data_IF_404025449381
#
_entry.id   IF_404025449381
#
_cell.length_a   1.000
_cell.length_b   1.000
_cell.length_c   1.000
_cell.angle_alpha   90.00
_cell.angle_beta   90.00
_cell.angle_gamma   90.00
#
_symmetry.space_group_name_H-M   'P 1'
#
loop_
_entity.id
_entity.type
_entity.pdbx_description
1 polymer ?
#
# COMPACT_ATOMS: atom_id res chain seq x y z
N UNK A 1 -64.10 -7.06 -5.20
CA UNK A 1 -62.79 -6.49 -4.69
C UNK A 1 -61.92 -7.75 -4.09
N UNK A 2 -61.01 -8.12 -4.72
CA UNK A 2 -60.36 -9.30 -3.71
C UNK A 2 -59.74 -8.60 -2.61
N UNK A 3 -60.04 -9.57 -1.79
CA UNK A 3 -59.44 -9.02 -0.16
C UNK A 3 -57.71 -10.30 -0.46
N UNK A 4 -56.99 -9.47 -0.31
CA UNK A 4 -55.49 -9.72 -0.25
C UNK A 4 -55.07 -10.30 1.14
N UNK A 5 -54.65 -11.57 1.18
CA UNK A 5 -54.56 -12.17 2.45
C UNK A 5 -53.32 -11.55 2.94
N UNK A 6 -52.91 -10.79 3.73
CA UNK A 6 -51.83 -10.42 4.73
C UNK A 6 -51.81 -11.86 5.50
N UNK A 7 -50.86 -12.32 5.39
CA UNK A 7 -50.48 -13.25 6.43
C UNK A 7 -49.22 -12.72 6.82
N UNK A 8 -49.28 -12.16 7.94
CA UNK A 8 -48.42 -11.89 8.95
C UNK A 8 -47.73 -12.83 9.04
N UNK A 9 -45.90 -12.53 9.72
CA UNK A 9 -45.27 -13.40 9.82
C UNK A 9 -45.19 -13.39 11.39
N UNK A 10 -45.33 -14.91 11.92
CA UNK A 10 -45.45 -15.42 13.13
C UNK A 10 -43.43 -14.65 14.13
N UNK A 11 -44.33 -15.07 15.53
CA UNK A 11 -43.03 -13.83 16.41
C UNK A 11 -41.42 -15.29 16.54
N UNK A 12 -42.49 -16.54 16.39
CA UNK A 12 -41.16 -17.56 15.96
C UNK A 12 -40.44 -17.69 15.03
N UNK A 13 -41.11 -17.63 13.92
CA UNK A 13 -40.40 -17.32 12.53
C UNK A 13 -39.06 -16.10 12.90
N UNK A 14 -39.53 -15.11 13.20
CA UNK A 14 -38.57 -14.06 13.42
C UNK A 14 -37.78 -14.64 14.13
N UNK A 15 -37.64 -14.88 15.55
CA UNK A 15 -36.85 -15.26 16.33
C UNK A 15 -35.65 -16.27 15.53
N UNK A 16 -36.56 -17.47 14.86
CA UNK A 16 -35.16 -18.62 14.36
C UNK A 16 -34.52 -17.79 12.83
N UNK A 17 -34.73 -16.95 12.04
CA UNK A 17 -34.18 -16.27 11.49
C UNK A 17 -32.59 -15.57 11.66
N UNK A 18 -33.30 -14.60 12.77
CA UNK A 18 -32.44 -13.46 13.90
C UNK A 18 -30.99 -14.55 14.81
N UNK A 19 -31.20 -16.17 15.60
CA UNK A 19 -30.78 -16.69 15.61
C UNK A 19 -29.87 -17.43 14.71
N UNK A 20 -30.44 -18.41 13.63
CA UNK A 20 -29.25 -18.23 12.59
C UNK A 20 -28.65 -17.34 11.65
N UNK A 21 -28.78 -16.06 11.71
CA UNK A 21 -28.04 -14.95 11.67
C UNK A 21 -26.78 -14.52 12.20
N UNK A 22 -27.43 -14.87 13.54
CA UNK A 22 -25.94 -14.56 14.57
C UNK A 22 -24.79 -15.71 14.90
N UNK A 23 -25.58 -16.91 14.61
CA UNK A 23 -24.56 -18.30 14.32
C UNK A 23 -23.60 -17.99 12.98
N UNK A 24 -24.49 -18.00 11.93
CA UNK A 24 -23.81 -17.41 10.40
C UNK A 24 -22.59 -16.08 10.86
N UNK A 25 -23.06 -15.13 11.42
CA UNK A 25 -22.28 -13.78 11.93
C UNK A 25 -20.85 -14.43 12.65
N UNK A 26 -20.75 -15.07 13.70
CA UNK A 26 -19.77 -15.41 14.80
C UNK A 26 -18.81 -16.51 13.89
N UNK A 27 -19.31 -17.25 12.78
CA UNK A 27 -18.41 -17.79 12.05
C UNK A 27 -17.76 -17.41 11.11
N UNK A 28 -18.05 -16.17 10.71
CA UNK A 28 -17.82 -15.59 9.00
C UNK A 28 -16.67 -14.35 9.48
N UNK A 29 -17.47 -13.44 10.11
CA UNK A 29 -16.31 -12.39 10.74
C UNK A 29 -14.77 -12.54 11.09
N UNK A 30 -14.12 -13.85 11.58
CA UNK A 30 -13.02 -13.67 11.86
C UNK A 30 -12.35 -14.04 10.47
N UNK A 31 -12.89 -14.91 9.44
CA UNK A 31 -12.49 -15.30 8.30
C UNK A 31 -12.65 -13.81 7.82
N UNK A 32 -13.11 -13.22 7.41
CA UNK A 32 -13.37 -11.89 6.60
C UNK A 32 -12.18 -10.67 6.96
N UNK A 33 -11.93 -10.79 8.14
CA UNK A 33 -11.18 -9.64 8.64
C UNK A 33 -9.78 -10.25 8.24
N UNK A 34 -9.39 -11.93 8.32
CA UNK A 34 -7.77 -12.54 7.66
C UNK A 34 -7.62 -12.01 6.87
N UNK A 35 -8.65 -12.26 5.51
CA UNK A 35 -8.87 -12.06 4.21
C UNK A 35 -8.36 -10.61 3.99
N UNK A 36 -8.98 -9.50 4.94
CA UNK A 36 -9.09 -7.77 4.08
C UNK A 36 -7.65 -7.79 5.20
N UNK A 37 -7.11 -8.50 5.75
CA UNK A 37 -5.86 -8.05 6.32
C UNK A 37 -4.43 -8.28 5.20
N UNK A 38 -4.81 -9.68 4.87
CA UNK A 38 -3.71 -10.02 3.84
C UNK A 38 -3.99 -9.59 2.45
N UNK A 39 -5.44 -9.15 2.17
CA UNK A 39 -5.05 -8.07 0.94
C UNK A 39 -4.12 -6.65 0.84
N UNK A 40 -4.67 -6.34 2.52
CA UNK A 40 -3.65 -4.57 2.94
C UNK A 40 -2.23 -4.98 2.53
N UNK A 41 -1.77 -5.86 2.65
CA UNK A 41 -0.52 -6.78 3.35
C UNK A 41 0.03 -6.94 1.52
N UNK A 42 -0.91 -7.49 0.79
CA UNK A 42 -0.52 -7.84 -0.71
C UNK A 42 -0.39 -6.61 -1.67
N UNK A 43 -1.45 -5.28 -1.13
CA UNK A 43 -1.31 -4.16 -1.58
C UNK A 43 -0.48 -3.34 -1.22
N UNK A 44 -0.43 -3.25 -0.12
CA UNK A 44 1.54 -2.13 0.47
C UNK A 44 2.52 -3.21 -0.62
N UNK A 45 2.48 -4.22 -0.37
CA UNK A 45 3.91 -5.14 -1.46
C UNK A 45 3.70 -4.11 -2.93
N UNK A 46 2.79 -4.82 -3.49
CA UNK A 46 2.53 -4.17 -4.80
C UNK A 46 2.73 -2.31 -4.97
N UNK A 47 2.05 -1.85 -4.15
CA UNK A 47 2.63 -0.25 -4.23
C UNK A 47 3.97 -0.18 -3.83
N UNK A 48 5.07 -0.78 -2.98
CA UNK A 48 6.70 -0.82 -2.73
C UNK A 48 7.21 -1.24 -4.24
N UNK A 49 6.75 -2.17 -4.84
CA UNK A 49 7.23 -2.89 -6.32
C UNK A 49 6.99 -1.65 -6.83
N UNK A 50 5.88 -1.26 -7.39
CA UNK A 50 5.53 -0.44 -8.20
C UNK A 50 5.84 1.15 -8.20
N UNK A 51 6.97 1.73 -6.62
CA UNK A 51 7.74 2.70 -6.74
C UNK A 51 9.07 2.63 -6.93
N UNK A 52 9.02 1.22 -6.60
CA UNK A 52 11.07 0.98 -7.27
C UNK A 52 10.54 0.91 -8.95
N UNK A 53 9.46 0.26 -9.71
CA UNK A 53 9.97 0.64 -10.51
C UNK A 53 9.97 1.57 -11.39
N UNK A 54 9.28 2.70 -10.79
CA UNK A 54 9.23 4.44 -10.90
C UNK A 54 10.41 4.98 -10.95
N UNK A 55 11.05 4.57 -9.73
CA UNK A 55 12.13 4.75 -9.30
C UNK A 55 13.36 4.52 -10.04
N UNK A 56 13.66 3.19 -10.43
CA UNK A 56 14.30 2.79 -11.28
C UNK A 56 13.95 3.12 -12.89
N UNK A 57 12.91 3.18 -13.48
CA UNK A 57 13.28 3.80 -14.25
C UNK A 57 13.55 5.34 -14.51
N UNK A 58 13.82 5.94 -13.66
CA UNK A 58 13.46 7.68 -13.54
C UNK A 58 15.54 7.36 -13.39
N UNK A 59 15.99 6.51 -12.91
CA UNK A 59 17.62 6.68 -12.52
C UNK A 59 18.10 5.72 -14.02
N UNK A 60 17.30 5.01 -14.65
CA UNK A 60 17.92 4.68 -15.64
C UNK A 60 18.25 5.70 -16.47
N UNK A 61 16.48 6.79 -17.29
CA UNK A 61 16.51 7.46 -17.57
C UNK A 61 17.74 9.27 -17.31
N UNK A 62 17.92 9.16 -16.02
CA UNK A 62 19.23 9.91 -15.58
C UNK A 62 20.52 9.70 -16.00
N UNK A 63 20.66 8.27 -16.32
CA UNK A 63 21.93 7.68 -16.11
C UNK A 63 22.05 8.36 -17.53
N UNK A 64 21.10 7.29 -18.81
CA UNK A 64 21.38 7.99 -20.05
C UNK A 64 21.44 8.84 -20.64
N UNK A 65 20.98 9.76 -19.77
CA UNK A 65 21.17 11.42 -20.46
C UNK A 65 22.18 11.65 -20.21
N UNK A 66 22.63 11.22 -18.85
CA UNK A 66 24.47 11.74 -18.30
C UNK A 66 25.30 11.81 -19.43
N UNK A 67 25.09 10.40 -19.69
CA UNK A 67 26.24 9.47 -21.10
C UNK A 67 25.99 10.56 -22.13
N UNK A 68 24.57 10.99 -23.02
CA UNK A 68 24.67 11.50 -23.63
C UNK A 68 24.57 13.23 -23.94
N UNK A 69 25.17 13.81 -22.26
CA UNK A 69 25.33 15.16 -22.44
C UNK A 69 24.03 16.07 -22.30
N UNK A 70 22.89 15.76 -21.78
CA UNK A 70 21.72 16.14 -22.20
C UNK A 70 21.86 16.65 -20.10
N UNK A 71 20.96 17.85 -20.21
CA UNK A 71 21.22 18.15 -18.95
C UNK A 71 19.75 17.41 -18.23
N UNK A 72 19.80 16.20 -17.68
CA UNK A 72 18.70 15.51 -16.97
C UNK A 72 18.21 15.62 -15.76
N UNK A 73 17.52 16.26 -15.24
CA UNK A 73 16.91 16.82 -13.71
C UNK A 73 18.40 15.96 -12.88
N UNK A 74 18.81 17.07 -12.27
CA UNK A 74 20.30 17.10 -11.27
C UNK A 74 19.70 15.82 -9.67
N UNK A 75 17.93 15.90 -9.71
CA UNK A 75 17.85 14.88 -8.59
C UNK A 75 17.50 13.58 -8.82
N UNK A 76 17.71 13.47 -9.63
CA UNK A 76 17.76 12.08 -9.87
C UNK A 76 19.67 11.30 -9.98
N UNK A 77 19.92 12.20 -10.63
CA UNK A 77 21.51 12.49 -10.61
C UNK A 77 22.48 11.92 -9.18
N UNK A 78 21.70 12.56 -8.31
CA UNK A 78 22.19 11.92 -6.63
C UNK A 78 21.61 10.98 -5.85
N UNK A 79 20.85 10.04 -6.61
CA UNK A 79 20.90 8.90 -5.87
C UNK A 79 22.27 8.03 -5.32
N UNK A 80 22.28 8.00 -3.84
CA UNK A 80 23.32 7.65 -2.76
C UNK A 80 24.00 6.29 -3.70
N UNK A 81 24.61 6.61 -4.49
CA UNK A 81 26.18 5.19 -4.95
C UNK A 81 26.00 4.13 -3.83
N UNK A 82 25.81 4.58 -2.23
CA UNK A 82 26.58 3.52 -1.16
C UNK A 82 25.24 3.87 -0.77
N UNK A 83 24.70 2.23 0.49
CA UNK A 83 23.60 2.10 0.83
C UNK A 83 23.10 2.70 2.00
N UNK A 84 23.00 4.59 1.77
CA UNK A 84 22.20 5.08 2.48
C UNK A 84 20.78 5.29 2.06
N UNK A 85 20.28 5.27 3.21
CA UNK A 85 18.70 5.44 3.52
C UNK A 85 18.12 6.78 3.48
N UNK A 86 17.14 6.86 1.79
CA UNK A 86 16.91 8.32 1.80
C UNK A 86 15.17 8.01 2.27
N UNK A 87 15.34 8.77 3.10
CA UNK A 87 13.69 8.96 3.89
C UNK A 87 13.04 9.77 2.82
N UNK A 88 11.31 9.66 2.30
CA UNK A 88 10.56 10.46 1.82
C UNK A 88 10.22 11.32 2.15
N UNK A 89 10.40 12.02 3.32
CA UNK A 89 10.61 13.22 3.85
C UNK A 89 11.61 14.23 3.40
N UNK A 90 12.57 13.97 2.27
CA UNK A 90 13.15 14.73 1.94
C UNK A 90 13.22 15.31 1.24
N UNK A 91 12.86 16.87 0.81
CA UNK A 91 12.23 17.42 -0.50
C UNK A 91 13.22 17.53 -1.50
N UNK A 92 14.29 17.55 -0.86
CA UNK A 92 15.24 17.10 -1.99
C UNK A 92 15.43 16.32 -2.58
N UNK A 93 14.92 14.85 -2.31
CA UNK A 93 14.40 13.86 -2.94
C UNK A 93 13.24 13.48 -3.49
N UNK A 94 12.28 14.55 -3.48
CA UNK A 94 10.69 14.50 -3.80
C UNK A 94 10.29 13.08 -3.52
N UNK A 95 10.71 13.01 -2.32
CA UNK A 95 10.03 11.37 -1.94
C UNK A 95 8.40 11.56 -2.12
N UNK A 96 7.36 12.37 -1.43
CA UNK A 96 6.19 12.39 -1.72
C UNK A 96 5.83 12.69 -3.01
N UNK A 97 6.57 13.54 -3.84
CA UNK A 97 5.95 13.63 -5.48
C UNK A 97 6.24 12.29 -5.63
N UNK A 98 7.71 11.35 -5.70
CA UNK A 98 7.72 10.47 -6.56
C UNK A 98 6.36 9.36 -6.17
N UNK A 99 6.22 8.86 -4.81
CA UNK A 99 5.23 8.20 -4.18
C UNK A 99 3.91 8.28 -5.07
N UNK A 100 3.89 9.90 -5.30
CA UNK A 100 2.21 9.98 -6.47
C UNK A 100 2.45 10.06 -7.46
N UNK A 101 4.10 9.87 -8.08
CA UNK A 101 3.93 9.95 -9.94
C UNK A 101 4.15 8.44 -10.00
N UNK A 102 4.19 7.65 -9.12
CA UNK A 102 4.54 6.32 -8.81
C UNK A 102 2.69 5.49 -9.16
N UNK A 103 1.95 6.42 -8.46
CA UNK A 103 0.43 5.79 -8.62
C UNK A 103 0.13 6.08 -7.12
N UNK A 104 0.68 6.57 -5.75
CA UNK A 104 0.37 6.38 -4.69
C UNK A 104 -0.85 7.20 -4.76
N UNK A 105 -1.97 6.54 -4.31
CA UNK A 105 -2.61 7.45 -3.87
C UNK A 105 -2.96 8.13 -2.20
N UNK A 106 -3.48 9.45 -1.95
CA UNK A 106 -3.74 9.50 -0.36
C UNK A 106 -2.13 9.43 0.16
N UNK A 107 -0.97 9.55 -0.38
CA UNK A 107 0.16 9.31 0.55
C UNK A 107 0.16 9.68 2.10
N UNK A 108 -0.49 10.70 2.27
CA UNK A 108 -0.21 11.18 3.80
C UNK A 108 -0.90 10.37 4.69
N UNK A 109 -2.34 9.85 4.36
CA UNK A 109 -2.85 8.99 4.92
C UNK A 109 -2.43 8.04 5.65
N UNK A 110 -2.24 7.03 4.30
CA UNK A 110 -1.78 5.60 3.71
C UNK A 110 -0.20 5.53 4.15
N UNK A 111 0.85 6.35 4.13
CA UNK A 111 2.18 5.94 4.23
C UNK A 111 3.11 6.83 5.06
N UNK A 112 3.81 5.93 6.23
CA UNK A 112 4.39 6.78 6.53
C UNK A 112 5.75 7.10 6.15
N UNK A 113 5.75 8.34 5.68
CA UNK A 113 7.11 8.86 5.07
C UNK A 113 8.11 8.82 6.02
N UNK A 114 7.93 9.28 7.32
CA UNK A 114 9.24 9.32 8.04
C UNK A 114 9.87 7.32 8.26
N UNK A 115 9.06 6.60 7.92
CA UNK A 115 10.04 5.66 8.40
C UNK A 115 9.78 4.77 7.30
N UNK A 116 9.52 5.36 5.86
CA UNK A 116 9.42 4.92 4.66
C UNK A 116 10.87 5.49 4.32
N UNK A 117 11.83 4.23 3.30
CA UNK A 117 13.11 4.99 2.74
C UNK A 117 13.03 4.38 1.57
N UNK A 118 13.73 4.70 0.46
CA UNK A 118 14.44 4.51 -0.92
C UNK A 118 16.25 4.31 -0.47
N UNK A 119 16.54 3.21 -1.28
CA UNK A 119 17.91 3.05 -1.18
C UNK A 119 18.51 2.36 -2.85
N UNK A 120 19.66 2.69 -3.18
CA UNK A 120 20.24 2.05 -4.31
C UNK A 120 20.80 0.89 -3.73
N UNK A 121 20.61 -0.20 -4.11
CA UNK A 121 21.46 -1.43 -3.98
C UNK A 121 21.80 -1.96 -5.00
N UNK A 122 23.61 -2.14 -5.83
CA UNK A 122 24.01 -2.40 -6.93
C UNK A 122 23.36 -1.38 -7.86
N UNK A 123 22.58 -1.75 -8.74
CA UNK A 123 21.73 -1.28 -9.49
C UNK A 123 20.74 -1.05 -10.28
N UNK A 124 19.88 -1.51 -9.12
CA UNK A 124 18.19 -1.53 -8.53
C UNK A 124 18.05 -0.51 -7.42
N UNK A 125 17.03 -0.45 -7.49
CA UNK A 125 15.96 0.61 -6.49
C UNK A 125 15.79 -0.41 -5.36
N UNK A 126 16.16 -0.37 -4.06
CA UNK A 126 14.95 -0.74 -3.52
C UNK A 126 14.17 0.27 -2.26
N UNK A 127 13.04 -0.34 -2.27
CA UNK A 127 11.65 0.86 -1.75
C UNK A 127 11.31 -0.02 -0.29
N UNK A 128 11.38 0.48 0.69
CA UNK A 128 10.81 0.13 2.42
C UNK A 128 9.38 0.94 2.35
N UNK A 129 8.49 0.46 2.65
CA UNK A 129 7.24 1.15 2.91
C UNK A 129 6.64 0.91 4.00
N UNK A 130 6.55 1.58 4.83
CA UNK A 130 5.70 2.11 6.23
C UNK A 130 4.51 1.88 5.67
N UNK A 131 3.29 1.36 6.28
CA UNK A 131 2.46 1.82 6.68
C UNK A 131 1.77 2.18 7.85
N UNK A 132 1.07 3.87 7.65
CA UNK A 132 0.56 4.88 8.34
C UNK A 132 -0.27 3.70 9.43
N UNK A 133 -0.45 4.15 10.81
CA UNK A 133 -1.99 3.81 11.38
C UNK A 133 -2.90 4.61 11.10
N UNK A 134 -3.61 4.09 11.00
CA UNK A 134 -5.26 4.42 10.52
C UNK A 134 -5.47 4.48 9.35
N UNK A 135 -4.35 4.30 8.45
CA UNK A 135 -4.48 4.21 6.75
C UNK A 135 -5.09 3.14 5.95
N UNK A 136 -5.38 2.98 4.93
CA UNK A 136 -6.03 2.20 4.04
C UNK A 136 -4.93 0.88 3.99
N UNK A 137 -3.39 0.80 4.46
CA UNK A 137 -2.93 -0.23 4.02
C UNK A 137 -2.27 -1.04 5.45
N UNK A 138 -2.78 0.07 6.93
CA UNK A 138 -2.31 -0.61 8.30
C UNK A 138 -3.20 -1.53 8.43
N UNK A 139 -2.59 -2.25 8.78
CA UNK A 139 -2.93 -3.98 9.15
C UNK A 139 -2.95 -4.09 11.06
N UNK A 140 -3.72 -4.96 11.67
CA UNK A 140 -3.44 -4.93 13.12
C UNK A 140 -2.71 -5.76 13.54
N UNK A 141 -1.78 -6.78 12.54
CA UNK A 141 -0.49 -7.06 12.81
C UNK A 141 0.52 -6.39 12.46
N UNK A 142 0.91 -5.50 13.47
CA UNK A 142 2.23 -4.56 13.18
C UNK A 142 3.37 -5.33 12.39
N UNK A 143 3.73 -6.76 12.51
CA UNK A 143 4.99 -7.02 11.92
C UNK A 143 4.51 -6.82 9.97
N UNK A 144 2.76 -6.73 9.68
CA UNK A 144 2.99 -6.99 7.79
C UNK A 144 2.99 -5.26 7.42
N UNK A 145 3.18 -4.15 8.60
CA UNK A 145 3.07 -2.84 8.20
C UNK A 145 4.33 -2.25 7.45
N UNK A 146 5.21 -3.06 7.31
CA UNK A 146 6.54 -2.89 6.83
C UNK A 146 6.58 -3.73 5.72
N UNK A 147 6.34 -3.37 4.11
CA UNK A 147 7.29 -3.89 2.72
C UNK A 147 8.32 -3.49 2.73
N UNK A 148 8.91 -4.25 1.57
CA UNK A 148 10.41 -4.19 0.96
C UNK A 148 10.21 -4.54 -0.45
N UNK A 149 10.48 -3.91 -1.71
CA UNK A 149 10.21 -3.95 -2.81
C UNK A 149 11.33 -5.21 -3.46
N UNK A 150 11.05 -6.23 -4.43
CA UNK A 150 11.34 -7.46 -4.66
C UNK A 150 12.62 -6.47 -5.13
N UNK A 151 13.13 -5.57 -5.38
CA UNK A 151 14.10 -5.38 -5.50
C UNK A 151 14.99 -5.24 -4.83
N UNK A 152 14.68 -5.56 -3.36
CA UNK A 152 15.74 -5.17 -2.63
C UNK A 152 16.35 -6.73 -1.65
N UNK A 153 15.81 -7.52 -2.74
CA UNK A 153 16.68 -9.35 -2.36
C UNK A 153 18.16 -8.77 -3.41
#
# INVERSE_FOLDING_TARGET
MKKLNRKGFTLIELLAVIVILAIVLVVTIPSVLSTMNDAKEKQLQNTADSVAEWYTKQYELATFASEFGTSVATAYKNFPATATLTNFNDTAKKGKAALIAAGVSNVDTNIDLANSSVQLVGDKICIILVAKSGGSFYNSDSSKNTKKSSACS
#
